data_IF_491307541438
#
_entry.id   IF_491307541438
#
_cell.length_a   1.000
_cell.length_b   1.000
_cell.length_c   1.000
_cell.angle_alpha   90.00
_cell.angle_beta   90.00
_cell.angle_gamma   90.00
#
_symmetry.space_group_name_H-M   'P 1'
#
loop_
_entity.id
_entity.type
_entity.pdbx_description
1 polymer ?
#
# COMPACT_ATOMS: atom_id res chain seq x y z
N UNK A 1 5.38 18.86 -15.26
CA UNK A 1 5.46 17.72 -13.99
C UNK A 1 6.81 16.40 -14.61
N UNK A 2 7.71 16.45 -13.64
CA UNK A 2 8.17 14.51 -14.18
C UNK A 2 8.21 13.97 -12.37
N UNK A 3 7.61 12.88 -13.01
CA UNK A 3 7.04 12.40 -11.70
C UNK A 3 8.57 10.83 -11.41
N UNK A 4 8.91 11.33 -10.44
CA UNK A 4 9.99 10.07 -9.48
C UNK A 4 9.21 9.10 -9.22
N UNK A 5 9.14 7.87 -9.18
CA UNK A 5 8.16 6.43 -9.31
C UNK A 5 7.23 6.70 -7.71
N UNK A 6 6.22 6.27 -7.47
CA UNK A 6 5.66 5.94 -6.39
C UNK A 6 6.45 5.03 -5.37
N UNK A 7 6.95 5.21 -4.01
CA UNK A 7 7.69 4.36 -3.10
C UNK A 7 6.35 3.47 -2.58
N UNK A 8 6.43 2.63 -2.98
CA UNK A 8 5.32 1.47 -2.19
C UNK A 8 6.22 0.53 -1.44
N UNK A 9 5.38 0.52 -0.38
CA UNK A 9 5.64 -0.74 0.74
C UNK A 9 5.74 -2.38 0.39
N UNK A 10 5.90 -2.73 0.99
CA UNK A 10 5.79 -4.42 0.67
C UNK A 10 4.35 -4.46 0.58
N UNK A 11 4.19 -5.55 -0.87
CA UNK A 11 2.90 -5.73 -1.72
C UNK A 11 2.65 -6.52 -1.68
N UNK A 12 1.16 -7.12 -1.18
CA UNK A 12 0.51 -8.01 -0.98
C UNK A 12 -0.76 -7.69 -2.18
N UNK A 13 -1.12 -9.31 -2.90
CA UNK A 13 -1.43 -9.27 -3.49
C UNK A 13 -3.06 -10.65 -3.71
N UNK A 14 -3.96 -10.37 -3.50
CA UNK A 14 -5.11 -11.50 -3.47
C UNK A 14 -6.56 -10.98 -3.80
N UNK A 15 -7.32 -12.00 -4.77
CA UNK A 15 -8.47 -11.89 -4.97
C UNK A 15 -9.69 -12.42 -4.31
N UNK A 16 -10.67 -11.30 -4.40
CA UNK A 16 -11.88 -12.22 -3.96
C UNK A 16 -12.87 -12.40 -5.30
N UNK A 17 -13.20 -13.57 -5.71
CA UNK A 17 -13.76 -14.08 -6.96
C UNK A 17 -14.43 -15.66 -6.43
N UNK A 18 -15.64 -15.76 -7.35
CA UNK A 18 -16.20 -17.20 -7.62
C UNK A 18 -14.94 -17.95 -7.86
N UNK A 19 -15.08 -19.18 -6.59
CA UNK A 19 -14.08 -20.70 -7.33
C UNK A 19 -14.55 -21.53 -7.87
N UNK A 20 -15.92 -21.48 -8.11
CA UNK A 20 -16.61 -21.92 -8.69
C UNK A 20 -18.31 -21.45 -9.09
N UNK A 21 -19.05 -22.16 -10.07
CA UNK A 21 -20.19 -21.73 -9.94
C UNK A 21 -20.73 -21.80 -8.58
N UNK A 22 -20.93 -22.35 -7.46
CA UNK A 22 -21.37 -22.84 -6.04
C UNK A 22 -20.87 -22.28 -5.07
N UNK A 23 -19.74 -21.75 -5.01
CA UNK A 23 -19.01 -21.08 -3.86
C UNK A 23 -17.89 -20.14 -4.35
N UNK A 24 -17.88 -18.57 -3.36
CA UNK A 24 -17.05 -17.66 -3.12
C UNK A 24 -15.84 -17.86 -2.38
N UNK A 25 -14.58 -17.49 -2.82
CA UNK A 25 -13.42 -17.55 -1.80
C UNK A 25 -12.19 -15.89 -2.08
N UNK A 26 -11.73 -15.98 -1.09
CA UNK A 26 -10.39 -15.23 -1.03
C UNK A 26 -9.12 -16.17 -1.86
N UNK A 27 -8.58 -15.43 -2.67
CA UNK A 27 -7.69 -16.66 -3.80
C UNK A 27 -6.67 -15.76 -3.70
N UNK A 28 -5.24 -16.81 -3.34
CA UNK A 28 -4.39 -16.44 -2.95
C UNK A 28 -3.96 -15.69 -1.52
N UNK A 29 -4.67 -15.38 -0.73
CA UNK A 29 -4.51 -14.57 0.54
C UNK A 29 -3.35 -14.85 1.24
N UNK A 30 -2.74 -14.20 1.55
CA UNK A 30 -1.24 -13.75 2.43
C UNK A 30 -1.11 -14.24 3.66
N UNK A 31 -1.33 -15.29 4.42
CA UNK A 31 -1.21 -15.64 6.00
C UNK A 31 0.74 -15.66 6.46
N UNK A 32 0.65 -15.10 7.39
CA UNK A 32 1.75 -14.87 8.17
C UNK A 32 3.06 -16.07 7.51
N UNK A 33 2.76 -17.55 7.48
CA UNK A 33 3.94 -18.59 6.64
C UNK A 33 2.95 -18.90 5.72
N UNK A 34 2.52 -18.41 4.90
CA UNK A 34 1.92 -19.57 3.49
C UNK A 34 0.62 -18.23 2.75
N UNK A 35 0.34 -18.45 1.55
CA UNK A 35 -0.37 -17.94 0.53
C UNK A 35 -1.71 -19.26 0.03
N UNK A 36 -2.75 -18.63 0.92
CA UNK A 36 -3.59 -20.05 0.63
C UNK A 36 -5.00 -18.99 -0.27
N UNK A 37 -5.67 -20.22 -0.67
CA UNK A 37 -7.26 -20.04 -0.83
C UNK A 37 -8.40 -20.44 0.08
N UNK A 38 -9.41 -19.48 0.82
CA UNK A 38 -9.72 -19.68 1.49
C UNK A 38 -11.28 -19.40 0.87
N UNK A 39 -12.39 -20.47 0.75
CA UNK A 39 -13.60 -20.98 0.93
C UNK A 39 -14.11 -20.43 1.78
N UNK A 40 -15.00 -19.07 1.54
CA UNK A 40 -16.07 -18.20 2.19
C UNK A 40 -17.51 -18.86 2.14
N UNK A 41 -18.22 -19.04 1.25
CA UNK A 41 -19.53 -19.20 1.25
C UNK A 41 -19.95 -19.99 0.34
N UNK A 42 -20.49 -21.03 0.51
CA UNK A 42 -20.97 -21.91 -0.26
C UNK A 42 -22.54 -22.10 -0.87
N UNK A 43 -23.21 -22.14 -1.71
CA UNK A 43 -24.48 -22.24 -2.10
C UNK A 43 -24.82 -22.85 -3.38
N UNK A 44 -26.06 -22.67 -3.95
CA UNK A 44 -26.80 -23.31 -5.27
C UNK A 44 -28.08 -22.38 -5.42
N UNK A 45 -28.83 -22.01 -6.24
CA UNK A 45 -29.85 -21.50 -6.97
C UNK A 45 -29.82 -19.88 -6.40
N UNK A 46 -29.36 -19.51 -6.24
CA UNK A 46 -29.27 -17.83 -5.92
C UNK A 46 -29.51 -17.80 -4.07
N UNK A 47 -28.71 -19.11 -3.75
CA UNK A 47 -28.69 -18.81 -2.27
C UNK A 47 -27.65 -19.55 -1.64
N UNK A 48 -26.66 -18.81 -0.71
CA UNK A 48 -25.85 -19.23 0.09
C UNK A 48 -26.36 -20.19 1.42
N UNK A 49 -25.89 -21.53 1.88
CA UNK A 49 -26.59 -22.40 2.68
C UNK A 49 -25.36 -22.54 3.39
N UNK A 50 -23.90 -22.53 3.82
CA UNK A 50 -23.12 -23.06 4.66
C UNK A 50 -21.66 -22.05 4.03
N UNK A 51 -20.91 -22.26 4.93
CA UNK A 51 -19.38 -21.48 5.29
C UNK A 51 -18.58 -22.19 4.62
N UNK A 52 -18.02 -22.05 3.71
CA UNK A 52 -16.37 -22.84 2.86
C UNK A 52 -16.92 -23.10 1.54
N UNK A 53 -16.33 -24.17 1.20
CA UNK A 53 -16.67 -24.62 -0.08
C UNK A 53 -17.80 -25.16 -0.43
N UNK A 54 -18.05 -26.66 0.58
CA UNK A 54 -19.16 -27.17 0.11
C UNK A 54 -19.61 -27.74 1.43
N UNK A 55 -20.90 -28.74 1.37
CA UNK A 55 -21.03 -29.39 2.71
C UNK A 55 -19.90 -30.39 3.19
N UNK A 56 -19.11 -30.64 2.98
CA UNK A 56 -18.27 -31.66 3.53
C UNK A 56 -16.46 -31.03 3.12
N UNK A 57 -16.72 -29.98 3.07
CA UNK A 57 -15.34 -28.97 3.29
C UNK A 57 -15.63 -27.24 3.56
N UNK A 58 -16.16 -27.56 4.95
CA UNK A 58 -16.45 -26.75 5.59
C UNK A 58 -15.27 -25.74 6.10
N UNK A 59 -15.00 -24.16 6.06
CA UNK A 59 -14.63 -23.49 6.79
C UNK A 59 -15.18 -23.14 7.75
N UNK A 60 -14.47 -23.73 9.28
CA UNK A 60 -15.15 -23.51 10.32
C UNK A 60 -14.62 -22.05 11.19
N UNK A 61 -15.55 -21.32 11.64
CA UNK A 61 -15.30 -19.72 12.03
C UNK A 61 -16.50 -19.41 13.15
N UNK A 62 -16.14 -18.95 14.11
CA UNK A 62 -17.03 -18.41 15.13
C UNK A 62 -16.80 -17.29 15.98
N UNK A 63 -17.71 -16.17 16.20
CA UNK A 63 -17.68 -15.32 16.72
C UNK A 63 -17.08 -15.45 18.55
N UNK A 64 -16.65 -16.61 19.09
CA UNK A 64 -16.78 -17.31 20.40
C UNK A 64 -15.24 -17.30 20.55
N UNK A 65 -14.65 -17.73 22.18
CA UNK A 65 -13.89 -18.36 22.37
C UNK A 65 -13.41 -19.07 22.55
N UNK A 66 -14.56 -20.45 22.16
CA UNK A 66 -14.47 -21.54 21.50
C UNK A 66 -14.53 -22.29 20.41
N UNK A 67 -14.20 -23.50 19.60
CA UNK A 67 -14.59 -23.60 18.10
C UNK A 67 -14.82 -25.26 18.11
N UNK A 68 -15.40 -25.96 17.84
CA UNK A 68 -15.19 -27.68 17.71
C UNK A 68 -15.22 -27.62 16.14
N UNK A 69 -13.77 -28.44 15.64
CA UNK A 69 -13.63 -29.02 14.52
C UNK A 69 -13.90 -30.36 14.27
N UNK A 70 -14.82 -31.01 13.20
CA UNK A 70 -15.52 -32.30 12.95
C UNK A 70 -14.42 -32.83 11.30
N UNK A 71 -13.35 -33.13 11.43
CA UNK A 71 -12.70 -34.01 10.88
C UNK A 71 -13.59 -34.99 9.79
N UNK A 72 -15.10 -34.52 9.82
CA UNK A 72 -15.60 -35.32 8.56
C UNK A 72 -16.11 -34.51 7.81
N UNK A 73 -16.70 -33.63 8.14
CA UNK A 73 -17.01 -32.25 7.24
C UNK A 73 -16.07 -31.03 6.72
N UNK A 74 -15.14 -30.64 7.80
CA UNK A 74 -14.25 -29.36 7.99
C UNK A 74 -13.10 -29.51 6.95
N UNK A 75 -12.88 -28.64 6.20
CA UNK A 75 -11.55 -28.59 5.59
C UNK A 75 -10.39 -28.03 6.40
N UNK A 76 -11.33 -26.85 7.34
CA UNK A 76 -9.41 -26.27 7.76
C UNK A 76 -10.74 -25.01 8.42
N UNK A 77 -9.84 -24.21 9.73
CA UNK A 77 -10.75 -23.54 10.92
C UNK A 77 -9.53 -22.45 10.41
N UNK A 78 -10.31 -21.30 10.71
CA UNK A 78 -9.21 -19.95 10.81
C UNK A 78 -8.82 -19.66 12.65
N UNK A 79 -7.50 -19.44 12.74
CA UNK A 79 -7.41 -19.09 13.85
C UNK A 79 -6.42 -17.80 13.91
N UNK A 80 -6.66 -16.78 14.66
CA UNK A 80 -5.69 -15.59 14.39
C UNK A 80 -5.67 -14.52 15.90
N UNK A 81 -4.27 -14.29 15.65
CA UNK A 81 -4.19 -13.39 17.00
C UNK A 81 -4.17 -12.00 16.58
N UNK A 82 -4.43 -10.88 17.87
CA UNK A 82 -4.54 -9.30 17.54
C UNK A 82 -4.46 -8.89 18.37
N UNK A 83 -3.12 -7.97 18.95
CA UNK A 83 -3.22 -7.10 20.06
C UNK A 83 -3.27 -5.22 19.72
N UNK A 84 -3.60 -5.00 18.64
CA UNK A 84 -3.64 -4.35 18.32
C UNK A 84 -2.52 -3.48 17.59
N UNK A 85 -1.29 -4.55 17.76
CA UNK A 85 -0.18 -3.65 17.37
C UNK A 85 0.88 -4.77 16.39
N UNK A 86 0.54 -5.82 16.64
CA UNK A 86 0.89 -7.15 15.81
C UNK A 86 -0.67 -7.70 15.52
N UNK A 87 -0.44 -8.68 14.44
CA UNK A 87 -1.38 -9.34 13.97
C UNK A 87 -0.83 -10.78 13.05
N UNK A 88 -1.79 -12.14 13.18
CA UNK A 88 -0.88 -13.22 12.40
C UNK A 88 -2.48 -13.57 12.53
N UNK A 89 -2.15 -14.72 10.91
CA UNK A 89 -3.66 -15.83 10.55
C UNK A 89 -2.62 -17.13 10.57
N UNK A 90 -3.88 -17.97 10.80
CA UNK A 90 -3.44 -19.59 10.39
C UNK A 90 -4.36 -20.84 10.26
N UNK A 91 -4.41 -21.45 9.12
CA UNK A 91 -5.36 -22.15 8.49
C UNK A 91 -4.97 -23.59 9.58
N UNK A 92 -5.72 -24.10 10.09
CA UNK A 92 -5.57 -25.29 11.29
C UNK A 92 -6.93 -26.38 10.80
N UNK A 93 -6.07 -27.81 10.67
CA UNK A 93 -7.30 -28.04 10.53
C UNK A 93 -6.50 -29.83 11.76
N UNK A 94 -7.36 -30.73 12.01
CA UNK A 94 -7.15 -31.80 12.89
C UNK A 94 -7.29 -33.33 12.20
N UNK A 95 -6.54 -33.82 12.40
CA UNK A 95 -6.12 -35.33 11.70
C UNK A 95 -5.96 -36.71 12.56
N UNK A 96 -6.17 -37.63 12.28
CA UNK A 96 -5.62 -38.78 13.37
C UNK A 96 -6.15 -38.91 14.71
N UNK A 97 -7.77 -38.97 14.45
CA UNK A 97 -8.08 -39.44 15.56
C UNK A 97 -8.26 -40.97 16.10
N UNK A 98 -7.76 -40.74 17.52
CA UNK A 98 -7.50 -42.15 17.78
C UNK A 98 -7.64 -42.17 19.53
N UNK A 99 -7.67 -43.97 20.07
CA UNK A 99 -7.66 -43.50 21.80
C UNK A 99 -6.32 -44.39 22.26
N UNK A 100 -5.25 -43.87 22.90
CA UNK A 100 -4.59 -44.44 23.46
C UNK A 100 -4.23 -44.53 24.72
N UNK A 101 -4.44 -45.58 25.76
CA UNK A 101 -4.13 -45.77 27.34
C UNK A 101 -5.00 -45.29 27.54
N UNK A 102 -6.67 -45.06 26.81
CA UNK A 102 -7.71 -44.65 27.44
C UNK A 102 -8.18 -42.99 27.42
N UNK A 103 -7.03 -42.25 26.53
CA UNK A 103 -7.01 -40.78 26.87
C UNK A 103 -7.28 -41.21 24.97
N UNK A 104 -8.36 -39.86 24.45
CA UNK A 104 -8.59 -39.56 23.22
C UNK A 104 -7.58 -38.38 22.89
N UNK A 105 -7.29 -38.50 21.51
CA UNK A 105 -6.15 -37.70 20.69
C UNK A 105 -6.47 -37.25 19.86
N UNK A 106 -5.43 -36.64 18.91
CA UNK A 106 -5.76 -36.47 17.47
C UNK A 106 -4.28 -35.36 17.16
N UNK A 107 -4.45 -35.11 15.94
CA UNK A 107 -2.76 -33.95 15.22
C UNK A 107 -3.59 -33.06 14.97
N UNK A 108 -2.83 -31.95 15.26
CA UNK A 108 -2.75 -30.64 14.82
C UNK A 108 -2.27 -30.12 13.46
N UNK A 109 -2.83 -29.94 12.74
CA UNK A 109 -1.69 -29.49 11.31
C UNK A 109 -2.02 -27.63 10.92
N UNK A 110 -1.47 -27.26 10.99
CA UNK A 110 -1.15 -25.95 10.55
C UNK A 110 -0.44 -25.55 8.71
N UNK A 111 -1.10 -24.70 7.79
CA UNK A 111 -0.18 -24.34 6.56
C UNK A 111 1.15 -23.67 7.01
N UNK A 112 1.82 -24.15 5.94
CA UNK A 112 2.99 -23.59 5.87
C UNK A 112 3.44 -23.86 4.84
N UNK A 113 4.16 -22.73 3.98
CA UNK A 113 4.70 -23.17 3.04
C UNK A 113 3.91 -23.94 1.78
N UNK A 114 2.46 -23.38 1.50
CA UNK A 114 1.71 -24.20 1.12
C UNK A 114 1.99 -26.00 1.17
N UNK A 115 1.76 -26.20 2.61
CA UNK A 115 1.71 -27.69 3.20
C UNK A 115 1.18 -27.42 4.04
N UNK A 116 0.81 -28.87 4.26
CA UNK A 116 0.19 -29.13 5.88
C UNK A 116 1.15 -29.66 6.54
N UNK A 117 1.78 -29.34 7.87
CA UNK A 117 2.77 -29.61 8.60
C UNK A 117 1.85 -29.71 10.22
N UNK A 118 2.95 -31.14 10.66
CA UNK A 118 2.48 -31.69 11.98
C UNK A 118 2.81 -30.43 12.90
N UNK A 119 2.52 -29.41 13.71
CA UNK A 119 2.24 -28.64 15.04
C UNK A 119 2.56 -29.78 15.97
N UNK A 120 1.41 -30.56 16.33
CA UNK A 120 1.16 -31.40 17.66
C UNK A 120 0.70 -32.46 17.25
N UNK A 121 1.46 -33.90 17.38
CA UNK A 121 0.86 -35.29 17.13
C UNK A 121 0.50 -35.60 18.52
N UNK A 122 -0.20 -36.21 18.44
CA UNK A 122 -1.24 -37.29 19.70
C UNK A 122 -1.38 -36.53 20.69
N UNK A 123 -2.51 -35.15 20.07
CA UNK A 123 -2.44 -33.97 21.11
C UNK A 123 -3.45 -34.56 22.03
N UNK A 124 -3.76 -34.37 23.37
CA UNK A 124 -5.02 -34.76 24.20
C UNK A 124 -5.56 -33.79 24.97
N UNK A 125 -6.32 -33.63 25.74
CA UNK A 125 -7.55 -32.87 26.20
C UNK A 125 -6.29 -31.37 27.38
N UNK A 126 -6.58 -30.59 27.41
CA UNK A 126 -5.71 -29.82 28.25
C UNK A 126 -3.75 -29.18 27.73
N UNK A 127 -3.33 -30.16 26.45
CA UNK A 127 -2.63 -29.58 25.85
C UNK A 127 -2.73 -28.11 25.22
N UNK A 128 -1.98 -27.62 25.57
CA UNK A 128 -1.47 -26.32 24.29
C UNK A 128 -0.81 -26.31 23.23
N UNK A 129 -0.96 -25.73 22.24
CA UNK A 129 -0.60 -25.46 20.91
C UNK A 129 -0.74 -23.92 20.55
N UNK A 130 0.57 -23.50 20.31
CA UNK A 130 1.11 -21.98 19.90
C UNK A 130 1.83 -21.98 18.42
N UNK A 131 0.86 -21.34 17.68
CA UNK A 131 1.25 -21.01 16.16
C UNK A 131 1.90 -19.53 16.11
N UNK A 132 2.96 -19.06 16.24
CA UNK A 132 3.34 -17.78 16.48
C UNK A 132 2.81 -17.33 17.79
N UNK A 133 1.94 -16.06 17.65
CA UNK A 133 1.58 -15.65 19.06
C UNK A 133 -0.02 -15.97 19.18
N UNK A 134 -0.29 -16.81 17.96
CA UNK A 134 -1.63 -17.61 18.54
C UNK A 134 -1.55 -18.87 19.22
N UNK A 135 -2.50 -18.51 20.52
CA UNK A 135 -2.48 -19.73 21.88
C UNK A 135 -3.50 -20.75 21.75
N UNK A 136 -3.53 -21.98 21.26
CA UNK A 136 -4.75 -22.47 21.90
C UNK A 136 -4.72 -23.91 22.72
N UNK A 137 -5.66 -24.16 23.84
CA UNK A 137 -5.99 -25.26 24.14
C UNK A 137 -6.50 -26.02 23.97
N UNK A 138 -6.39 -27.70 24.10
CA UNK A 138 -7.37 -28.71 23.08
C UNK A 138 -8.14 -28.96 24.34
N UNK A 139 -9.26 -29.06 23.80
CA UNK A 139 -10.63 -29.31 24.89
C UNK A 139 -11.09 -30.65 24.65
N UNK A 140 -12.38 -31.15 24.51
CA UNK A 140 -12.92 -32.31 24.58
C UNK A 140 -12.76 -32.86 23.11
N UNK A 141 -12.04 -34.24 23.27
CA UNK A 141 -12.14 -34.75 21.95
C UNK A 141 -12.91 -36.30 21.75
N UNK A 142 -13.79 -36.34 20.29
CA UNK A 142 -14.48 -37.31 20.34
C UNK A 142 -13.63 -38.23 19.21
N UNK A 143 -13.38 -39.54 19.60
CA UNK A 143 -12.91 -40.15 18.41
C UNK A 143 -13.46 -40.77 16.69
N UNK A 144 -14.46 -40.98 17.50
CA UNK A 144 -15.62 -41.59 17.18
C UNK A 144 -16.76 -40.67 16.05
N UNK A 145 -17.14 -39.74 16.59
CA UNK A 145 -17.43 -38.48 15.84
C UNK A 145 -16.26 -37.59 15.07
N UNK A 146 -15.15 -38.25 15.31
CA UNK A 146 -13.80 -37.34 15.05
C UNK A 146 -14.26 -35.50 15.14
N UNK A 147 -14.09 -35.33 16.39
CA UNK A 147 -14.62 -33.94 16.67
C UNK A 147 -13.32 -33.63 17.71
N UNK A 148 -12.86 -32.15 17.44
CA UNK A 148 -12.46 -31.52 18.41
C UNK A 148 -12.28 -30.45 18.83
N UNK A 149 -12.33 -30.05 20.29
CA UNK A 149 -12.77 -28.54 20.62
C UNK A 149 -11.60 -27.60 21.08
N UNK A 150 -11.54 -26.63 20.54
CA UNK A 150 -9.82 -25.57 20.58
C UNK A 150 -10.74 -24.45 21.46
N UNK A 151 -9.77 -24.13 22.14
CA UNK A 151 -9.80 -22.77 23.20
C UNK A 151 -9.23 -21.77 22.94
N UNK A 152 -9.56 -20.44 22.31
CA UNK A 152 -8.65 -19.56 22.32
C UNK A 152 -8.30 -18.76 23.52
N UNK A 153 -6.93 -18.32 23.75
CA UNK A 153 -6.55 -17.42 24.43
C UNK A 153 -6.93 -16.03 24.62
N UNK A 154 -6.31 -15.66 25.22
CA UNK A 154 -6.88 -13.89 25.05
C UNK A 154 -6.15 -13.22 23.94
N UNK A 155 -6.68 -12.72 22.96
CA UNK A 155 -6.28 -12.15 21.99
C UNK A 155 -6.39 -13.34 20.78
N UNK A 156 -6.54 -13.94 20.84
CA UNK A 156 -6.77 -15.54 19.64
C UNK A 156 -8.34 -15.25 19.37
N UNK A 157 -8.48 -15.29 18.45
CA UNK A 157 -10.14 -15.11 17.53
C UNK A 157 -10.44 -16.21 16.58
N UNK A 158 -11.83 -16.84 16.01
CA UNK A 158 -12.04 -17.50 14.88
C UNK A 158 -12.78 -16.85 13.72
N UNK A 159 -13.18 -15.40 13.75
CA UNK A 159 -13.76 -15.01 12.64
C UNK A 159 -13.10 -13.94 12.52
N UNK A 160 -11.96 -13.43 12.75
CA UNK A 160 -11.06 -12.27 11.83
C UNK A 160 -9.55 -13.04 11.41
N UNK A 161 -9.85 -12.72 9.96
CA UNK A 161 -8.11 -12.87 9.06
C UNK A 161 -7.85 -11.78 9.15
N UNK A 162 -5.89 -11.69 9.07
CA UNK A 162 -5.35 -10.82 8.73
C UNK A 162 -4.18 -11.13 8.28
N UNK A 163 -4.06 -10.56 6.91
CA UNK A 163 -2.94 -10.33 6.11
C UNK A 163 -1.81 -10.35 6.56
N UNK A 164 -0.71 -10.90 6.08
CA UNK A 164 0.75 -10.79 6.41
C UNK A 164 1.02 -9.73 6.28
N UNK A 165 0.45 -8.56 5.87
CA UNK A 165 0.88 -6.86 6.21
C UNK A 165 -0.34 -6.07 7.21
N UNK A 166 -1.12 -7.05 7.65
CA UNK A 166 -2.06 -6.52 8.41
C UNK A 166 -3.47 -6.35 8.20
N UNK A 167 -3.42 -6.10 7.17
CA UNK A 167 -5.25 -6.03 6.52
C UNK A 167 -6.07 -7.22 7.35
N UNK A 168 -7.20 -6.07 8.04
CA UNK A 168 -7.72 -7.45 8.25
C UNK A 168 -9.75 -7.61 7.65
N UNK A 169 -9.70 -8.83 7.96
CA UNK A 169 -11.38 -9.29 7.12
C UNK A 169 -11.71 -9.87 8.03
N UNK A 170 -13.17 -9.57 8.20
CA UNK A 170 -14.33 -10.34 8.96
C UNK A 170 -14.65 -11.43 8.00
N UNK A 171 -14.71 -12.79 8.89
CA UNK A 171 -14.77 -13.85 8.37
C UNK A 171 -16.63 -14.30 8.69
N UNK A 172 -17.44 -15.08 7.62
CA UNK A 172 -18.34 -15.13 7.70
C UNK A 172 -18.85 -15.93 9.21
N UNK A 173 -19.39 -16.03 10.09
CA UNK A 173 -20.22 -16.82 11.02
C UNK A 173 -21.02 -17.08 10.89
N UNK A 174 -21.59 -18.22 11.43
CA UNK A 174 -23.31 -18.43 11.41
C UNK A 174 -24.27 -18.09 12.50
N UNK A 175 -25.40 -17.41 12.34
CA UNK A 175 -26.01 -16.96 13.64
C UNK A 175 -27.35 -17.65 13.47
N UNK A 176 -27.71 -18.38 14.26
CA UNK A 176 -28.53 -19.37 14.51
C UNK A 176 -29.72 -19.15 14.80
N UNK A 177 -31.09 -18.58 14.39
CA UNK A 177 -32.50 -18.13 15.03
C UNK A 177 -32.99 -16.99 14.43
N UNK A 178 -33.94 -16.67 14.75
CA UNK A 178 -34.40 -15.15 14.91
C UNK A 178 -34.13 -14.03 15.52
N UNK A 179 -32.53 -13.96 15.84
CA UNK A 179 -31.89 -13.11 16.58
C UNK A 179 -32.11 -11.97 16.48
N UNK A 180 -32.64 -11.01 17.33
CA UNK A 180 -32.21 -9.80 16.65
C UNK A 180 -30.66 -9.14 16.43
N UNK A 181 -29.65 -9.67 16.17
CA UNK A 181 -28.55 -9.73 16.72
C UNK A 181 -28.01 -9.63 15.35
N UNK A 182 -28.40 -9.74 14.16
CA UNK A 182 -27.57 -9.68 12.50
C UNK A 182 -28.32 -8.19 12.64
N UNK A 183 -27.50 -7.62 12.91
CA UNK A 183 -27.58 -5.60 12.05
C UNK A 183 -26.83 -5.50 11.04
N UNK A 184 -27.00 -4.66 10.24
CA UNK A 184 -26.18 -4.70 8.58
C UNK A 184 -24.37 -3.85 9.17
N UNK A 185 -24.41 -4.11 10.60
CA UNK A 185 -23.11 -3.54 11.65
C UNK A 185 -22.27 -4.69 12.26
N UNK A 186 -23.27 -5.52 12.55
CA UNK A 186 -22.21 -6.73 13.15
C UNK A 186 -21.48 -7.99 11.83
N UNK A 187 -20.33 -7.25 11.70
CA UNK A 187 -19.34 -8.08 10.59
C UNK A 187 -19.15 -9.51 10.98
N UNK A 188 -19.02 -9.83 10.02
CA UNK A 188 -18.70 -11.64 9.50
C UNK A 188 -20.19 -11.89 10.10
N UNK A 189 -20.92 -11.40 10.44
CA UNK A 189 -22.33 -12.36 10.85
C UNK A 189 -23.33 -12.90 9.55
N UNK A 190 -23.67 -14.02 9.63
CA UNK A 190 -24.78 -14.04 8.36
C UNK A 190 -25.73 -15.14 8.98
N UNK A 191 -27.03 -15.25 8.22
CA UNK A 191 -28.01 -15.82 8.76
C UNK A 191 -28.84 -16.11 7.60
N UNK A 192 -28.75 -17.69 7.11
CA UNK A 192 -29.34 -18.29 6.27
C UNK A 192 -30.82 -18.60 5.97
N UNK A 193 -31.36 -18.17 7.10
CA UNK A 193 -32.65 -18.18 7.22
C UNK A 193 -33.51 -16.76 7.27
N UNK A 194 -33.46 -15.44 7.40
CA UNK A 194 -33.40 -13.93 7.76
C UNK A 194 -33.15 -13.22 6.67
N UNK A 195 -33.82 -12.08 6.44
CA UNK A 195 -33.50 -11.06 5.23
C UNK A 195 -33.35 -9.64 5.95
N UNK A 196 -31.98 -9.95 6.44
CA UNK A 196 -30.68 -9.06 7.23
C UNK A 196 -29.90 -8.63 5.62
N UNK A 197 -30.22 -7.16 5.21
CA UNK A 197 -29.61 -6.67 4.40
C UNK A 197 -28.07 -6.94 4.60
N UNK A 198 -27.20 -7.26 3.15
CA UNK A 198 -25.89 -8.00 3.07
C UNK A 198 -25.21 -9.09 4.03
N UNK A 199 -26.19 -9.60 4.95
CA UNK A 199 -26.09 -10.24 5.65
C UNK A 199 -26.97 -11.27 5.81
N UNK A 200 -27.19 -12.22 4.55
CA UNK A 200 -28.28 -13.21 3.96
C UNK A 200 -27.57 -14.20 3.55
N UNK A 201 -28.73 -15.25 2.80
CA UNK A 201 -28.66 -16.06 1.94
C UNK A 201 -28.60 -16.15 0.74
N UNK A 202 -28.89 -14.34 0.19
CA UNK A 202 -28.25 -13.91 -0.99
C UNK A 202 -27.79 -13.27 -1.32
N UNK A 203 -27.09 -12.68 -0.31
CA UNK A 203 -25.72 -11.43 -0.17
C UNK A 203 -24.91 -11.60 0.86
N UNK A 204 -23.73 -11.19 0.95
CA UNK A 204 -23.13 -11.21 1.98
C UNK A 204 -21.82 -10.18 2.19
N UNK A 205 -21.89 -9.01 2.68
CA UNK A 205 -20.84 -8.21 2.69
C UNK A 205 -19.46 -8.22 3.47
N UNK A 206 -18.54 -8.73 2.77
CA UNK A 206 -17.08 -9.16 3.42
C UNK A 206 -16.40 -7.85 3.61
N UNK A 207 -16.02 -7.58 4.83
CA UNK A 207 -15.70 -6.34 5.27
C UNK A 207 -13.92 -6.50 5.26
N UNK A 208 -13.40 -5.49 5.16
CA UNK A 208 -12.17 -5.14 5.36
C UNK A 208 -11.47 -4.12 6.28
N UNK A 209 -10.48 -3.88 6.77
CA UNK A 209 -9.94 -2.84 7.58
C UNK A 209 -8.59 -2.89 7.18
N UNK A 210 -8.05 -1.74 6.86
CA UNK A 210 -6.75 -1.50 6.75
C UNK A 210 -6.03 -1.17 8.27
N UNK A 211 -4.43 -1.15 8.96
CA UNK A 211 -4.17 -0.08 9.60
C UNK A 211 -4.58 1.10 9.53
N UNK A 212 -4.11 1.49 10.64
CA UNK A 212 -4.13 3.55 10.52
C UNK A 212 -2.24 3.98 10.20
N UNK A 213 -2.30 5.12 9.97
CA UNK A 213 -0.95 5.52 9.60
C UNK A 213 0.05 5.40 10.75
N UNK A 214 -0.21 4.67 11.93
CA UNK A 214 0.42 4.45 13.39
C UNK A 214 0.62 2.98 13.61
N UNK A 215 0.41 2.39 12.59
CA UNK A 215 0.46 0.93 12.29
C UNK A 215 -0.75 0.38 13.41
N UNK A 216 -1.95 0.74 13.68
CA UNK A 216 -2.45 0.25 14.47
C UNK A 216 -3.64 -0.64 13.98
N UNK A 217 -3.50 -1.84 14.07
CA UNK A 217 -4.27 -3.22 13.31
C UNK A 217 -5.60 -3.14 13.15
N UNK A 218 -6.61 -2.69 11.80
CA UNK A 218 -7.88 -3.00 11.56
C UNK A 218 -8.40 -1.38 11.90
N UNK A 219 -7.28 -0.27 12.50
CA UNK A 219 -8.23 1.01 12.83
C UNK A 219 -7.91 2.12 11.79
N UNK A 220 -7.70 1.51 10.32
CA UNK A 220 -7.35 2.31 8.92
C UNK A 220 -9.03 2.44 9.05
N UNK A 221 -8.87 3.24 7.17
CA UNK A 221 -10.21 2.94 6.21
C UNK A 221 -10.56 1.37 6.32
N UNK A 222 -11.88 1.65 6.42
CA UNK A 222 -12.69 0.29 5.80
C UNK A 222 -13.21 0.11 4.41
N UNK A 223 -13.31 -0.91 3.51
CA UNK A 223 -14.33 -1.47 2.68
C UNK A 223 -15.23 -2.59 2.90
N UNK A 224 -15.72 -2.61 2.03
CA UNK A 224 -16.93 -4.07 1.79
C UNK A 224 -16.81 -4.84 0.32
N UNK A 225 -16.71 -5.74 -0.07
CA UNK A 225 -17.00 -6.31 -1.02
C UNK A 225 -18.23 -7.29 -0.78
N UNK A 226 -19.51 -6.98 -1.96
CA UNK A 226 -20.67 -7.63 -1.52
C UNK A 226 -20.48 -8.94 -2.22
N UNK A 227 -20.77 -9.96 -1.80
CA UNK A 227 -20.78 -11.61 -2.36
C UNK A 227 -21.91 -11.74 -2.78
N UNK A 228 -22.42 -11.95 -3.93
CA UNK A 228 -23.64 -12.63 -3.99
C UNK A 228 -24.20 -13.40 -4.96
N UNK A 229 -25.17 -14.06 -6.14
CA UNK A 229 -25.35 -14.74 -7.29
C UNK A 229 -25.58 -13.62 -8.72
N UNK A 230 -25.06 -14.11 -9.47
CA UNK A 230 -25.06 -13.31 -10.98
C UNK A 230 -26.53 -14.13 -11.54
N UNK A 231 -26.97 -13.37 -12.63
CA UNK A 231 -28.07 -13.60 -13.53
C UNK A 231 -28.16 -15.43 -13.63
N UNK A 232 -27.25 -15.94 -13.69
CA UNK A 232 -26.99 -18.02 -14.11
C UNK A 232 -26.94 -18.29 -12.51
N UNK A 233 -27.59 -17.71 -11.37
CA UNK A 233 -27.14 -18.65 -10.33
C UNK A 233 -25.60 -18.83 -9.85
N UNK A 234 -24.79 -18.10 -10.40
CA UNK A 234 -23.03 -18.52 -9.95
C UNK A 234 -22.56 -17.34 -8.75
N UNK A 235 -22.22 -17.70 -8.42
CA UNK A 235 -21.61 -17.00 -6.81
C UNK A 235 -20.38 -15.71 -7.32
N UNK A 236 -20.46 -14.38 -7.04
CA UNK A 236 -19.68 -13.69 -7.40
C UNK A 236 -19.60 -12.65 -6.63
N UNK A 237 -18.23 -11.31 -7.05
CA UNK A 237 -18.82 -10.09 -6.45
C UNK A 237 -19.55 -9.61 -7.03
N UNK A 238 -20.58 -8.98 -6.87
CA UNK A 238 -21.10 -8.14 -7.30
C UNK A 238 -21.17 -6.61 -7.15
N UNK A 239 -20.31 -5.92 -5.91
CA UNK A 239 -20.31 -4.71 -5.54
C UNK A 239 -19.03 -4.65 -4.64
N UNK A 240 -18.41 -2.91 -4.84
CA UNK A 240 -17.09 -3.05 -3.85
C UNK A 240 -17.52 -1.39 -3.41
N UNK A 241 -17.80 -1.42 -2.08
CA UNK A 241 -18.09 0.19 -1.24
C UNK A 241 -16.51 0.40 -0.41
N UNK A 242 -16.69 1.80 -0.65
CA UNK A 242 -15.68 2.31 0.51
C UNK A 242 -15.83 3.85 0.31
N UNK A 243 -15.67 4.31 1.61
CA UNK A 243 -15.66 6.06 2.08
C UNK A 243 -15.34 6.98 0.69
N UNK A 244 -14.61 6.37 -0.68
CA UNK A 244 -14.21 7.13 -1.87
C UNK A 244 -13.39 6.42 -2.98
N UNK A 245 -14.60 5.49 -3.25
CA UNK A 245 -14.42 4.51 -4.17
C UNK A 245 -14.74 5.39 -5.58
N UNK A 246 -14.03 5.96 -6.43
CA UNK A 246 -14.33 6.51 -7.52
C UNK A 246 -14.10 5.38 -9.27
N UNK A 247 -14.14 4.64 -9.54
CA UNK A 247 -13.87 3.52 -10.01
C UNK A 247 -13.53 4.39 -11.52
N UNK A 248 -12.45 4.06 -12.68
CA UNK A 248 -12.36 4.71 -13.75
C UNK A 248 -11.71 3.47 -13.94
N UNK A 249 -12.37 3.13 -15.58
CA UNK A 249 -12.69 2.05 -16.26
C UNK A 249 -10.71 1.74 -17.45
N UNK A 250 -10.25 0.80 -17.14
CA UNK A 250 -8.73 1.31 -17.71
C UNK A 250 -8.80 0.23 -18.88
N UNK A 251 -8.64 1.65 -19.99
CA UNK A 251 -8.75 1.34 -21.77
C UNK A 251 -10.32 0.80 -22.09
N UNK A 252 -10.03 -0.05 -22.83
CA UNK A 252 -11.49 -0.58 -23.44
C UNK A 252 -11.84 -1.96 -23.14
N UNK A 253 -11.56 -1.70 -21.79
CA UNK A 253 -12.06 -3.67 -20.89
C UNK A 253 -13.21 -3.20 -19.80
N UNK A 254 -13.36 -4.13 -19.67
CA UNK A 254 -14.43 -3.73 -18.34
C UNK A 254 -13.46 -4.24 -17.22
N UNK A 255 -12.17 -3.71 -16.79
CA UNK A 255 -11.78 -3.56 -15.93
C UNK A 255 -11.82 -2.35 -14.99
N UNK A 256 -12.27 -2.11 -14.22
CA UNK A 256 -12.32 -0.59 -13.22
C UNK A 256 -11.21 -0.63 -12.25
N UNK A 257 -10.30 0.61 -12.47
CA UNK A 257 -9.48 0.69 -11.26
C UNK A 257 -10.16 1.69 -10.14
N UNK A 258 -9.55 1.51 -9.19
CA UNK A 258 -9.74 2.66 -7.89
C UNK A 258 -9.11 2.39 -6.67
N UNK A 259 -8.76 3.25 -6.01
CA UNK A 259 -7.83 3.72 -4.61
C UNK A 259 -8.62 3.83 -3.53
N UNK A 260 -8.28 3.01 -2.48
CA UNK A 260 -9.15 3.66 -1.26
C UNK A 260 -8.48 5.08 -1.01
N UNK A 261 -9.15 5.69 -0.36
CA UNK A 261 -8.23 7.48 0.25
C UNK A 261 -7.54 7.22 1.33
N UNK A 262 -6.87 6.54 1.64
CA UNK A 262 -6.32 5.99 2.94
C UNK A 262 -4.49 6.33 2.36
N UNK A 263 -3.75 6.24 3.73
CA UNK A 263 -2.16 6.78 3.79
C UNK A 263 -1.75 5.21 2.93
N UNK A 264 -2.10 4.03 3.14
CA UNK A 264 -2.13 2.77 2.66
C UNK A 264 -2.07 3.22 0.75
N UNK A 265 -3.23 3.58 0.57
CA UNK A 265 -3.71 3.65 -0.87
C UNK A 265 -3.95 2.36 -1.54
N UNK A 266 -4.34 1.74 -0.82
CA UNK A 266 -4.97 0.15 -0.84
C UNK A 266 -5.73 0.44 -2.73
N UNK A 267 -5.50 -0.25 -3.28
CA UNK A 267 -6.08 -0.67 -5.05
C UNK A 267 -6.42 -1.97 -5.12
N UNK A 268 -8.02 -1.24 -6.12
CA UNK A 268 -8.72 -2.29 -6.36
C UNK A 268 -8.63 -2.58 -8.13
N UNK A 269 -8.62 -3.17 -8.14
CA UNK A 269 -9.00 -3.87 -9.85
C UNK A 269 -10.06 -4.55 -9.85
N UNK A 270 -11.76 -4.39 -10.30
CA UNK A 270 -12.55 -5.09 -10.51
C UNK A 270 -12.87 -4.82 -11.64
N UNK A 271 -13.26 -6.63 -11.82
CA UNK A 271 -13.00 -7.20 -13.22
C UNK A 271 -14.36 -7.14 -13.21
N UNK A 272 -15.85 -6.59 -13.93
CA UNK A 272 -16.75 -6.77 -14.03
C UNK A 272 -17.24 -7.37 -15.20
N UNK A 273 -17.63 -8.39 -15.46
CA UNK A 273 -17.61 -9.25 -16.52
C UNK A 273 -18.28 -8.83 -17.77
N UNK A 274 -18.74 -9.06 -18.94
CA UNK A 274 -19.03 -8.53 -20.31
C UNK A 274 -20.40 -8.23 -20.32
N UNK A 275 -20.92 -9.31 -19.34
CA UNK A 275 -22.37 -9.33 -18.91
C UNK A 275 -22.60 -9.98 -17.96
N UNK A 276 -23.93 -10.26 -17.43
CA UNK A 276 -24.66 -10.29 -15.96
C UNK A 276 -24.86 -11.83 -15.72
N UNK A 277 -23.82 -12.45 -17.05
CA UNK A 277 -23.97 -13.98 -16.77
C UNK A 277 -22.71 -14.16 -16.28
N UNK A 278 -21.38 -12.99 -16.24
CA UNK A 278 -20.38 -13.69 -16.09
C UNK A 278 -19.97 -13.59 -14.60
N UNK A 279 -18.75 -14.18 -13.93
CA UNK A 279 -18.64 -13.76 -12.21
C UNK A 279 -17.58 -12.65 -12.21
N UNK A 280 -18.10 -11.89 -12.03
CA UNK A 280 -17.07 -10.68 -11.56
C UNK A 280 -16.09 -11.08 -10.32
N UNK A 281 -14.90 -9.91 -10.52
CA UNK A 281 -13.93 -10.43 -9.28
C UNK A 281 -13.20 -8.82 -9.01
N UNK A 282 -13.13 -9.07 -7.74
CA UNK A 282 -12.11 -7.56 -7.35
C UNK A 282 -10.61 -7.86 -6.86
N UNK A 283 -9.71 -8.13 -7.49
CA UNK A 283 -8.21 -8.01 -7.41
C UNK A 283 -7.37 -6.68 -6.57
N UNK A 284 -7.39 -7.18 -5.22
CA UNK A 284 -6.53 -6.53 -3.90
C UNK A 284 -5.25 -6.28 -4.14
N UNK A 285 -4.71 -4.88 -3.80
CA UNK A 285 -3.45 -4.61 -3.58
C UNK A 285 -3.02 -3.63 -2.43
N UNK A 286 -2.49 -4.43 -1.78
CA UNK A 286 -2.35 -3.89 -0.09
C UNK A 286 -1.03 -3.47 0.21
N UNK A 287 -0.52 -2.55 0.55
CA UNK A 287 0.60 -2.17 1.01
C UNK A 287 1.29 -2.13 2.07
N UNK A 288 0.50 -2.64 3.65
CA UNK A 288 0.90 -2.47 4.92
C UNK A 288 1.34 -1.26 5.53
N UNK A 289 1.72 -0.31 5.08
CA UNK A 289 2.78 0.90 5.35
C UNK A 289 2.26 1.87 4.19
N UNK A 290 2.93 3.77 4.82
CA UNK A 290 2.42 4.98 3.59
C UNK A 290 2.91 4.69 3.30
N UNK A 291 2.34 4.72 1.63
CA UNK A 291 2.61 5.36 0.34
C UNK A 291 3.10 6.40 -0.07
N UNK A 292 4.47 6.80 -0.80
CA UNK A 292 4.51 7.87 -0.39
C UNK A 292 5.06 8.17 -2.02
N UNK A 293 5.06 9.60 -2.34
CA UNK A 293 5.13 10.21 -3.70
C UNK A 293 6.17 11.19 -3.86
N UNK A 294 7.57 11.67 -4.56
CA UNK A 294 8.08 12.34 -4.23
C UNK A 294 7.81 13.42 -5.38
N UNK A 295 6.70 14.00 -5.49
CA UNK A 295 6.24 15.34 -6.46
C UNK A 295 7.06 16.43 -7.35
N UNK A 296 7.74 16.85 -8.03
CA UNK A 296 8.40 17.77 -8.66
C UNK A 296 7.57 18.71 -9.19
N UNK A 297 7.51 20.06 -9.31
CA UNK A 297 6.87 20.57 -9.31
C UNK A 297 8.05 21.76 -10.09
N UNK A 298 8.16 21.63 -11.61
CA UNK A 298 8.74 22.60 -12.41
C UNK A 298 8.08 23.42 -13.03
N UNK A 299 8.01 24.62 -13.19
CA UNK A 299 7.77 25.57 -13.69
C UNK A 299 7.19 25.64 -15.43
N UNK A 300 6.11 25.89 -15.99
CA UNK A 300 5.49 25.38 -17.27
C UNK A 300 6.00 25.91 -18.38
N UNK A 301 7.33 26.72 -18.32
CA UNK A 301 8.45 27.98 -19.23
C UNK A 301 9.42 27.28 -19.26
N UNK A 302 10.15 26.47 -18.41
CA UNK A 302 11.41 26.09 -18.49
C UNK A 302 11.25 24.72 -19.43
N UNK A 303 11.03 25.30 -20.84
CA UNK A 303 11.95 24.41 -22.19
C UNK A 303 13.21 23.97 -22.17
N UNK A 304 13.48 22.94 -21.45
CA UNK A 304 14.86 22.46 -22.25
C UNK A 304 15.16 21.57 -23.01
N UNK A 305 14.69 22.46 -24.46
CA UNK A 305 15.01 22.36 -25.99
C UNK A 305 16.36 22.25 -26.51
N UNK A 306 16.93 21.43 -25.90
CA UNK A 306 18.33 21.01 -26.91
C UNK A 306 19.13 19.37 -26.21
N UNK A 307 19.71 19.07 -27.53
CA UNK A 307 19.84 17.55 -27.78
C UNK A 307 21.56 17.43 -27.29
N UNK A 308 21.85 18.43 -25.95
CA UNK A 308 22.55 18.40 -25.12
C UNK A 308 22.45 18.39 -24.09
N UNK A 309 22.64 17.02 -22.78
CA UNK A 309 22.17 16.72 -21.60
C UNK A 309 22.35 18.10 -20.87
N UNK A 310 21.58 19.06 -19.88
CA UNK A 310 21.59 19.86 -19.38
C UNK A 310 21.37 18.76 -17.89
N UNK A 311 22.91 19.38 -17.56
CA UNK A 311 23.27 18.60 -15.67
C UNK A 311 22.05 18.55 -14.93
N UNK A 312 22.31 16.98 -14.27
CA UNK A 312 21.50 17.04 -13.49
C UNK A 312 21.21 18.40 -12.42
N UNK A 313 20.04 18.69 -12.19
CA UNK A 313 19.82 20.11 -11.02
C UNK A 313 20.49 19.04 -9.57
N UNK A 314 21.44 19.93 -8.89
CA UNK A 314 21.97 19.61 -7.54
C UNK A 314 21.97 20.51 -6.59
N UNK A 315 21.14 20.28 -5.18
CA UNK A 315 21.07 21.23 -4.10
C UNK A 315 22.71 21.79 -3.90
N UNK A 316 22.28 22.90 -3.12
CA UNK A 316 23.30 23.49 -2.14
C UNK A 316 23.96 22.54 -1.32
N UNK A 317 22.43 22.13 -1.04
CA UNK A 317 23.55 20.93 0.15
C UNK A 317 23.72 19.90 0.03
N UNK A 318 23.83 18.99 -1.54
CA UNK A 318 24.91 18.31 -2.03
C UNK A 318 25.43 18.66 -3.64
N UNK A 319 26.72 20.20 -3.11
CA UNK A 319 27.00 20.32 -4.53
C UNK A 319 28.36 19.02 -3.90
N UNK A 320 28.89 18.59 -3.14
CA UNK A 320 29.86 17.49 -3.17
C UNK A 320 29.40 16.40 -4.24
N UNK A 321 28.34 16.20 -4.75
CA UNK A 321 27.98 15.68 -5.78
C UNK A 321 28.47 15.75 -7.15
N UNK A 322 28.81 17.35 -7.02
CA UNK A 322 29.45 18.48 -8.37
C UNK A 322 30.69 18.02 -8.71
N UNK A 323 31.52 18.21 -7.37
CA UNK A 323 33.00 17.41 -7.88
C UNK A 323 32.75 16.98 -9.27
N UNK A 324 34.38 17.71 -9.52
CA UNK A 324 34.60 17.48 -10.89
C UNK A 324 33.93 18.16 -12.51
N UNK A 325 32.98 18.62 -11.88
CA UNK A 325 31.69 19.25 -13.03
C UNK A 325 32.41 20.75 -13.17
N UNK A 326 31.77 21.02 -14.20
CA UNK A 326 31.26 23.08 -14.80
C UNK A 326 30.40 22.93 -14.17
N UNK A 327 29.43 23.92 -13.89
CA UNK A 327 28.69 24.48 -12.69
C UNK A 327 27.59 25.62 -13.25
N UNK A 328 26.55 25.68 -13.72
CA UNK A 328 25.41 26.77 -13.79
C UNK A 328 25.25 27.18 -12.54
N UNK A 329 25.68 28.16 -11.85
CA UNK A 329 25.13 28.69 -10.36
C UNK A 329 23.84 29.51 -10.62
N UNK A 330 22.65 29.37 -10.59
CA UNK A 330 21.24 30.27 -9.91
C UNK A 330 21.39 31.03 -8.93
N UNK A 331 21.88 32.11 -8.98
CA UNK A 331 21.13 32.80 -7.53
C UNK A 331 20.45 34.40 -7.37
N UNK A 332 20.46 34.76 -6.78
CA UNK A 332 19.68 36.13 -6.27
C UNK A 332 20.66 36.83 -5.42
N UNK A 333 20.01 38.13 -4.93
CA UNK A 333 20.23 39.06 -4.23
C UNK A 333 20.47 38.63 -2.59
N UNK A 334 19.99 37.25 -2.45
CA UNK A 334 20.28 36.23 -1.42
C UNK A 334 21.21 35.06 -2.04
N UNK A 335 22.38 35.07 -1.79
CA UNK A 335 23.37 33.69 -2.23
C UNK A 335 22.85 32.60 -1.37
N UNK A 336 22.60 31.66 -2.30
CA UNK A 336 22.91 29.99 -1.75
C UNK A 336 24.93 29.82 -1.45
N UNK A 337 25.21 28.56 -0.82
CA UNK A 337 26.80 28.78 -0.28
C UNK A 337 27.66 28.77 -1.58
N UNK A 338 26.84 27.92 -2.97
CA UNK A 338 28.45 28.22 -3.83
C UNK A 338 28.69 29.71 -4.42
N UNK A 339 27.20 30.74 -4.70
CA UNK A 339 27.55 31.78 -5.44
C UNK A 339 28.20 32.72 -4.03
N UNK A 340 27.50 32.64 -2.60
CA UNK A 340 28.74 33.05 -1.45
C UNK A 340 30.49 33.15 -2.04
N UNK A 341 30.75 31.70 -2.45
CA UNK A 341 32.01 31.00 -2.54
C UNK A 341 32.86 32.05 -3.17
N UNK A 342 32.13 31.95 -4.73
CA UNK A 342 32.18 32.60 -5.59
C UNK A 342 32.88 33.89 -5.81
N UNK A 343 31.77 34.46 -4.87
CA UNK A 343 31.63 35.97 -4.79
C UNK A 343 32.78 36.32 -4.01
N UNK A 344 33.11 35.86 -2.48
CA UNK A 344 33.73 36.46 -1.46
C UNK A 344 34.88 35.44 -1.13
N UNK A 345 35.13 34.35 -1.81
CA UNK A 345 35.98 33.33 -1.45
C UNK A 345 35.62 31.84 -0.65
N UNK A 346 36.29 30.91 -0.60
CA UNK A 346 35.93 29.59 -0.27
C UNK A 346 35.65 29.58 1.48
N UNK A 347 34.50 28.81 1.78
CA UNK A 347 34.02 29.10 3.58
C UNK A 347 33.56 30.54 3.48
N UNK A 348 32.42 31.26 2.33
CA UNK A 348 31.98 32.70 2.79
C UNK A 348 30.93 31.79 3.01
N UNK A 349 29.92 32.47 4.45
CA UNK A 349 28.69 32.23 4.67
C UNK A 349 28.22 33.09 3.86
N UNK A 350 26.73 32.60 3.43
CA UNK A 350 25.40 33.02 2.85
C UNK A 350 25.36 34.51 3.07
N UNK A 351 24.90 35.65 2.53
CA UNK A 351 24.93 37.02 2.81
C UNK A 351 23.44 37.20 1.46
N UNK A 352 22.83 37.99 1.53
CA UNK A 352 21.82 38.69 1.38
C UNK A 352 21.80 40.29 1.09
N UNK A 353 21.22 41.10 0.21
CA UNK A 353 20.39 42.59 0.10
C UNK A 353 21.76 43.33 0.06
N UNK A 354 21.97 44.13 0.89
CA UNK A 354 23.35 45.14 0.57
C UNK A 354 24.74 44.50 1.25
N UNK A 355 24.78 43.75 1.26
CA UNK A 355 25.95 42.23 1.37
C UNK A 355 26.04 41.75 -0.29
N UNK A 356 25.44 41.57 -0.84
CA UNK A 356 25.39 41.45 -2.21
C UNK A 356 25.49 42.74 -2.83
N UNK A 357 24.89 43.62 -2.63
CA UNK A 357 25.57 44.95 -3.59
C UNK A 357 27.01 44.71 -3.51
N UNK A 358 27.11 44.96 -2.12
CA UNK A 358 28.92 45.22 -1.88
C UNK A 358 29.74 44.35 -2.54
N UNK A 359 29.32 43.25 -2.96
CA UNK A 359 29.88 42.15 -3.05
C UNK A 359 30.19 41.98 -4.75
N UNK A 360 29.21 42.59 -5.31
CA UNK A 360 28.81 42.43 -6.90
C UNK A 360 29.19 43.76 -7.65
N UNK A 361 28.41 44.98 -6.56
CA UNK A 361 28.94 46.38 -7.28
C UNK A 361 27.03 47.01 -7.93
N UNK A 362 26.57 45.82 -8.19
CA UNK A 362 24.97 45.78 -8.31
C UNK A 362 23.93 45.70 -7.27
N UNK A 363 22.75 46.58 -7.45
CA UNK A 363 21.81 47.15 -7.09
C UNK A 363 20.15 46.53 -7.69
N UNK A 364 19.24 47.00 -7.08
CA UNK A 364 17.69 46.79 -8.15
C UNK A 364 17.74 46.81 -9.72
N UNK A 365 17.22 46.37 -10.19
CA UNK A 365 17.23 46.18 -11.87
C UNK A 365 18.32 45.76 -12.23
N UNK A 366 19.37 45.41 -12.11
CA UNK A 366 20.31 45.33 -12.59
C UNK A 366 20.84 42.88 -12.48
N UNK A 367 21.21 42.58 -13.34
CA UNK A 367 21.89 41.16 -12.90
C UNK A 367 23.31 41.15 -13.32
N UNK A 368 24.10 40.20 -13.05
CA UNK A 368 25.64 39.79 -13.16
C UNK A 368 25.60 38.33 -14.17
N UNK A 369 26.51 38.12 -14.72
CA UNK A 369 27.08 36.82 -15.57
C UNK A 369 28.71 36.95 -15.37
N UNK A 370 29.13 36.13 -13.94
CA UNK A 370 30.19 36.16 -14.12
C UNK A 370 31.24 34.16 -13.62
N UNK A 371 31.44 34.39 -14.84
CA UNK A 371 32.47 32.47 -15.12
C UNK A 371 34.00 32.42 -13.95
N UNK A 372 33.90 31.83 -13.28
CA UNK A 372 35.22 31.68 -12.63
C UNK A 372 35.75 30.02 -12.50
N UNK A 373 37.25 30.18 -12.35
CA UNK A 373 37.61 28.87 -12.47
C UNK A 373 37.19 27.96 -10.95
N UNK A 374 37.30 26.40 -11.35
CA UNK A 374 37.25 25.74 -10.84
C UNK A 374 38.47 24.54 -10.94
N UNK A 375 38.57 23.87 -10.11
CA UNK A 375 39.54 22.80 -10.20
C UNK A 375 39.36 21.86 -11.27
N UNK A 376 40.72 21.75 -11.82
CA UNK A 376 41.05 20.83 -13.13
C UNK A 376 40.69 21.29 -14.28
N UNK A 377 40.29 22.30 -14.45
CA UNK A 377 39.77 23.29 -15.54
C UNK A 377 38.64 23.50 -15.73
N UNK A 378 37.60 23.00 -15.01
CA UNK A 378 36.22 22.97 -14.80
C UNK A 378 36.18 24.98 -14.68
N UNK A 379 34.52 24.76 -15.06
CA UNK A 379 34.22 26.73 -14.31
C UNK A 379 32.41 26.61 -13.91
N UNK A 380 32.96 27.70 -12.97
CA UNK A 380 31.43 27.34 -12.73
C UNK A 380 30.64 29.27 -13.19
N UNK A 381 29.77 29.23 -14.05
CA UNK A 381 28.78 30.38 -14.62
C UNK A 381 27.94 30.82 -13.40
N UNK A 382 28.00 31.96 -12.66
CA UNK A 382 27.14 32.37 -11.68
C UNK A 382 26.19 33.42 -12.65
N UNK A 383 25.09 33.37 -12.63
CA UNK A 383 24.25 33.91 -12.98
C UNK A 383 22.76 33.93 -11.89
N UNK A 384 23.05 35.47 -11.56
CA UNK A 384 22.45 36.24 -10.65
C UNK A 384 21.92 37.52 -10.86
N UNK A 385 20.84 37.72 -10.77
CA UNK A 385 19.73 39.14 -10.56
C UNK A 385 19.62 40.08 -9.06
N UNK A 386 19.35 40.92 -8.59
CA UNK A 386 18.82 41.99 -7.39
C UNK A 386 17.54 40.75 -7.15
N UNK A 387 16.68 41.32 -8.15
CA UNK A 387 14.98 40.46 -8.31
C UNK A 387 14.93 39.01 -9.08
N UNK A 388 13.73 38.26 -9.09
CA UNK A 388 13.64 37.10 -9.76
C UNK A 388 13.95 37.95 -11.16
N UNK A 389 12.86 38.76 -11.66
CA UNK A 389 13.04 39.23 -12.64
C UNK A 389 14.41 39.55 -13.88
N UNK A 390 15.24 39.85 -12.84
CA UNK A 390 17.29 40.15 -13.14
C UNK A 390 17.81 39.25 -13.47
N UNK A 391 17.48 37.80 -12.52
CA UNK A 391 18.03 36.62 -12.65
C UNK A 391 17.32 35.96 -13.65
N UNK A 392 16.11 35.96 -14.61
CA UNK A 392 15.51 35.34 -15.54
C UNK A 392 16.36 36.45 -16.85
N UNK A 393 16.40 37.59 -16.45
CA UNK A 393 17.02 38.62 -18.27
C UNK A 393 18.44 38.14 -18.29
N UNK A 394 19.18 37.73 -16.87
CA UNK A 394 20.08 36.83 -16.55
C UNK A 394 20.84 35.91 -17.54
N UNK A 395 19.49 35.08 -17.34
CA UNK A 395 19.64 33.61 -17.56
C UNK A 395 19.08 33.41 -19.23
N UNK A 396 18.57 34.34 -19.70
CA UNK A 396 17.96 34.53 -20.86
C UNK A 396 19.40 35.61 -22.08
N UNK A 397 19.50 36.19 -21.34
CA UNK A 397 20.80 36.82 -22.07
C UNK A 397 22.31 36.11 -22.34
N UNK A 398 22.36 34.68 -21.20
CA UNK A 398 23.31 33.80 -21.19
C UNK A 398 23.07 32.75 -22.40
N UNK A 399 21.84 32.44 -22.65
CA UNK A 399 20.75 31.69 -23.60
C UNK A 399 21.05 32.22 -25.17
N UNK A 400 20.69 33.25 -25.31
CA UNK A 400 20.42 33.74 -26.30
C UNK A 400 21.70 34.87 -26.92
N UNK A 401 22.25 35.17 -26.23
CA UNK A 401 23.21 36.27 -26.59
C UNK A 401 24.28 35.78 -26.89
N UNK A 402 25.12 35.89 -28.58
CA UNK A 402 26.48 35.62 -28.64
C UNK A 402 27.79 36.70 -28.33
N UNK A 403 27.41 37.83 -27.54
CA UNK A 403 28.09 38.70 -26.70
C UNK A 403 28.43 38.19 -25.17
N UNK A 404 27.68 37.05 -24.76
CA UNK A 404 27.89 36.45 -23.71
C UNK A 404 28.99 35.47 -23.29
N UNK A 405 30.32 36.31 -23.28
CA UNK A 405 32.10 34.93 -23.06
C UNK A 405 31.26 35.24 -21.69
N UNK A 406 31.51 33.28 -21.85
CA UNK A 406 31.98 32.20 -20.46
C UNK A 406 33.37 31.82 -20.66
N UNK A 407 34.32 32.58 -20.95
CA UNK A 407 35.40 31.95 -20.62
C UNK A 407 35.95 32.49 -18.68
N UNK A 408 37.19 31.79 -18.51
CA UNK A 408 37.22 32.08 -17.10
C UNK A 408 37.85 33.55 -16.94
N UNK A 409 36.78 34.28 -15.96
CA UNK A 409 37.47 35.56 -15.30
C UNK A 409 36.59 36.50 -16.62
N UNK A 410 35.57 36.06 -17.35
CA UNK A 410 34.52 36.90 -17.68
C UNK A 410 33.84 37.53 -16.77
N UNK A 411 32.99 38.36 -17.02
CA UNK A 411 32.18 39.25 -16.07
C UNK A 411 31.75 40.28 -17.25
N UNK A 412 30.11 39.99 -17.02
CA UNK A 412 28.54 40.83 -18.00
C UNK A 412 28.04 41.13 -16.59
N UNK A 413 27.31 42.75 -17.20
CA UNK A 413 26.16 42.95 -16.01
C UNK A 413 25.25 43.66 -16.97
N UNK A 414 24.11 44.00 -16.57
CA UNK A 414 23.01 44.23 -17.32
C UNK A 414 21.76 44.27 -16.78
N UNK A 415 20.98 45.27 -17.43
CA UNK A 415 19.53 45.10 -16.37
C UNK A 415 18.47 44.82 -17.20
N UNK A 416 18.26 44.46 -18.71
CA UNK A 416 17.86 43.53 -19.06
C UNK A 416 18.45 42.94 -20.47
N UNK A 417 17.52 42.00 -21.37
CA UNK A 417 18.13 41.14 -21.85
C UNK A 417 18.85 41.23 -23.33
N UNK A 418 18.47 42.96 -23.39
CA UNK A 418 19.29 43.57 -24.69
C UNK A 418 20.21 44.59 -24.03
N UNK A 419 20.30 44.92 -22.64
CA UNK A 419 21.27 45.65 -22.65
C UNK A 419 22.51 45.21 -21.22
N UNK A 420 23.44 44.44 -22.03
CA UNK A 420 24.70 43.79 -21.22
C UNK A 420 25.98 44.39 -21.46
N UNK A 421 26.87 44.96 -20.49
CA UNK A 421 27.72 45.66 -20.63
C UNK A 421 29.42 44.48 -19.96
N UNK A 422 30.16 44.03 -21.26
CA UNK A 422 31.09 43.23 -20.07
C UNK A 422 32.11 44.36 -19.35
N UNK A 423 32.12 43.74 -18.02
CA UNK A 423 33.21 44.58 -17.41
C UNK A 423 34.96 44.01 -17.48
N UNK A 424 35.40 44.76 -18.50
CA UNK A 424 36.42 44.42 -18.57
C UNK A 424 37.62 44.75 -16.84
N UNK A 425 37.66 44.31 -16.24
CA UNK A 425 38.30 43.98 -15.42
C UNK A 425 39.63 44.14 -15.47
N UNK A 426 40.53 45.00 -15.18
CA UNK A 426 41.96 45.81 -15.03
C UNK A 426 43.40 44.51 -14.96
#
# INVERSE_FOLDING_TARGET
>A
MSYTGITYPAEELFTVQGGSSTYVQLNDFPLKDSTEDINLLYGASGAFTGIGKDATNKLRTTNLSTITFDGDTDAYLVASYDDGSDAESYLIKTTSFSTENAVNRTTIQFRENGAWVNKKENAEPTDTVSLGNVQLTVGYIDKNAKTVVLNASASTNFNRLYSKEGLKVWLPWEVNGTDAQVTSFTHGAINFTSNVSQHNATSFALAFFEEDKNENIGDGKGFNTTLAWNADSEAHVSDLVGESVTAAEVGDTNIFRTFMYSALATEFMWDQGSGSSEQDSIKVTYHGAESSANVFLTDISASTGGTNTIGTPILDTEIAQASGKNLIVVGGSCVNTVAAELLKGSGAARFCGADWTAATGLGADRFLIQTFARTDGNVATLIAGWGAVDTQNAATALTTRLSVDTSVGAKHTGSTVDNIESVVTP
#
